data_IF_555329897348
#
_entry.id   IF_555329897348
#
_cell.length_a   1.000
_cell.length_b   1.000
_cell.length_c   1.000
_cell.angle_alpha   90.00
_cell.angle_beta   90.00
_cell.angle_gamma   90.00
#
_symmetry.space_group_name_H-M   'P 1'
#
loop_
_entity.id
_entity.type
_entity.pdbx_description
1 polymer ?
#
# COMPACT_ATOMS: atom_id res chain seq x y z
N UNK A 1 0.61 24.91 -0.14
CA UNK A 1 0.77 24.38 -0.70
C UNK A 1 0.18 22.67 0.49
N UNK A 2 1.72 22.50 1.17
CA UNK A 2 1.01 21.48 2.20
C UNK A 2 0.13 21.52 3.10
N UNK A 3 0.06 23.31 3.47
CA UNK A 3 -1.16 23.51 4.16
C UNK A 3 -2.68 22.71 3.85
N UNK A 4 -2.67 22.67 2.44
CA UNK A 4 -4.04 22.55 1.71
C UNK A 4 -4.12 20.92 1.80
N UNK A 5 -3.75 19.98 2.03
CA UNK A 5 -3.26 18.55 2.15
C UNK A 5 -3.74 17.97 3.60
N UNK A 6 -3.10 19.09 4.17
CA UNK A 6 -2.42 18.60 5.75
C UNK A 6 -4.36 19.23 6.08
N UNK A 7 -4.83 19.82 5.67
CA UNK A 7 -6.76 20.10 6.24
C UNK A 7 -7.34 18.74 5.76
N UNK A 8 -7.32 18.33 4.34
CA UNK A 8 -7.99 17.55 4.10
C UNK A 8 -7.55 15.93 4.73
N UNK A 9 -5.92 15.62 4.84
CA UNK A 9 -5.45 14.71 5.80
C UNK A 9 -6.08 14.72 7.08
N UNK A 10 -6.14 15.62 7.39
CA UNK A 10 -7.04 15.85 9.18
C UNK A 10 -8.33 15.35 9.05
N UNK A 11 -9.02 15.83 8.17
CA UNK A 11 -10.51 15.32 7.97
C UNK A 11 -10.92 13.98 7.64
N UNK A 12 -9.74 13.31 7.04
CA UNK A 12 -10.17 12.01 6.73
C UNK A 12 -9.68 11.07 8.44
N UNK A 13 -8.82 11.57 8.90
CA UNK A 13 -8.30 10.93 10.14
C UNK A 13 -9.05 10.78 11.11
N UNK A 14 -9.89 12.34 11.41
CA UNK A 14 -11.30 12.60 11.53
C UNK A 14 -12.36 11.88 11.93
N UNK A 15 -12.69 11.69 10.18
CA UNK A 15 -13.63 10.34 10.08
C UNK A 15 -13.22 9.19 10.26
N UNK A 16 -12.38 8.86 10.27
CA UNK A 16 -11.41 7.27 10.54
C UNK A 16 -11.49 7.28 12.34
N UNK A 17 -11.66 8.09 12.88
CA UNK A 17 -11.55 8.02 14.62
C UNK A 17 -12.93 7.72 14.41
N UNK A 18 -13.82 8.60 13.91
CA UNK A 18 -15.42 8.27 13.88
C UNK A 18 -15.62 6.75 13.54
N UNK A 19 -15.54 6.40 12.53
CA UNK A 19 -15.69 5.27 11.59
C UNK A 19 -15.51 3.85 12.70
N UNK A 20 -14.18 3.98 13.04
CA UNK A 20 -13.23 3.05 13.70
C UNK A 20 -13.99 2.99 15.47
N UNK A 21 -14.35 4.23 15.74
CA UNK A 21 -14.35 4.13 17.11
C UNK A 21 -12.88 4.15 17.83
N UNK A 22 -11.68 4.66 17.17
CA UNK A 22 -10.30 4.77 18.17
C UNK A 22 -10.63 6.36 18.27
N UNK A 23 -10.45 6.50 19.73
CA UNK A 23 -9.89 7.54 19.82
C UNK A 23 -8.12 8.15 20.30
N UNK A 24 -7.78 8.85 19.27
CA UNK A 24 -6.23 8.84 19.01
C UNK A 24 -5.62 9.95 19.96
N UNK A 25 -4.61 10.08 20.72
CA UNK A 25 -4.14 11.65 21.06
C UNK A 25 -3.96 12.08 20.36
N UNK A 26 -3.71 13.41 20.41
CA UNK A 26 -3.96 14.75 19.74
C UNK A 26 -2.49 14.45 18.87
N UNK A 27 -1.04 14.14 19.62
CA UNK A 27 -0.18 13.83 18.60
C UNK A 27 0.09 12.61 17.78
N UNK A 28 -0.95 11.36 18.13
CA UNK A 28 -1.02 10.17 17.56
C UNK A 28 -1.45 11.26 15.95
N UNK A 29 -3.25 11.88 16.35
CA UNK A 29 -4.25 12.44 15.27
C UNK A 29 -2.86 13.44 14.29
N UNK A 30 -1.89 14.15 15.16
CA UNK A 30 -1.11 15.12 14.25
C UNK A 30 -0.35 14.28 13.29
N UNK A 31 0.47 13.31 13.83
CA UNK A 31 1.60 12.44 13.13
C UNK A 31 0.78 11.97 11.99
N UNK A 32 -0.37 11.22 12.49
CA UNK A 32 -1.24 10.58 10.92
C UNK A 32 -1.43 11.64 10.07
N UNK A 33 -1.93 12.68 10.42
CA UNK A 33 -2.61 13.98 9.30
C UNK A 33 -1.10 13.83 8.75
N UNK A 34 -0.05 14.77 9.10
CA UNK A 34 0.83 14.86 8.69
C UNK A 34 1.32 13.66 7.84
N UNK A 35 1.61 12.26 8.32
CA UNK A 35 2.18 11.31 7.29
C UNK A 35 1.00 11.05 6.06
N UNK A 36 0.03 11.05 6.32
CA UNK A 36 -0.82 11.19 5.32
C UNK A 36 -1.31 12.14 4.24
N UNK A 37 -0.93 13.72 4.73
CA UNK A 37 -0.93 14.73 3.97
C UNK A 37 0.55 14.51 2.98
N UNK A 38 1.63 14.09 3.41
CA UNK A 38 2.92 13.91 2.59
C UNK A 38 2.65 12.85 1.76
N UNK A 39 1.95 11.57 2.00
CA UNK A 39 1.28 10.77 0.94
C UNK A 39 0.88 11.34 -0.04
N UNK A 40 -0.40 12.27 0.27
CA UNK A 40 -1.14 12.74 -0.81
C UNK A 40 -0.21 13.25 -1.86
N UNK A 41 0.72 14.52 -1.05
CA UNK A 41 1.61 14.79 -1.85
C UNK A 41 2.39 14.00 -2.83
N UNK A 42 3.13 13.09 -2.29
CA UNK A 42 4.19 12.24 -2.78
C UNK A 42 3.83 10.87 -2.36
N UNK A 43 3.54 9.65 -3.45
CA UNK A 43 2.60 8.87 -3.63
C UNK A 43 3.81 7.59 -2.94
N UNK A 44 3.87 7.00 -2.40
CA UNK A 44 4.72 6.23 -2.07
C UNK A 44 5.01 4.68 -2.78
N UNK A 45 6.50 3.93 -2.67
CA UNK A 45 6.45 3.00 -3.56
C UNK A 45 6.84 1.90 -2.17
N UNK A 46 5.90 0.92 -2.07
CA UNK A 46 5.62 -0.17 -0.87
C UNK A 46 6.57 -1.16 -0.79
N UNK A 47 7.16 -1.30 -1.45
CA UNK A 47 8.51 -2.37 -2.19
C UNK A 47 9.51 -2.77 -1.31
N UNK A 48 10.09 -3.91 -1.25
CA UNK A 48 11.15 -3.77 -0.36
C UNK A 48 11.61 -3.07 1.32
N UNK A 49 10.43 -3.24 1.88
CA UNK A 49 10.41 -2.16 2.92
C UNK A 49 10.96 -3.14 4.10
N UNK A 50 10.75 -4.19 4.54
CA UNK A 50 11.87 -5.27 5.26
C UNK A 50 13.78 -4.79 5.12
N UNK A 51 13.79 -5.17 3.69
CA UNK A 51 15.17 -4.78 3.30
C UNK A 51 15.53 -3.77 3.64
N UNK A 52 14.95 -2.49 3.52
CA UNK A 52 15.01 -0.85 3.53
C UNK A 52 15.32 -0.44 5.34
N UNK A 53 14.38 -1.23 6.01
CA UNK A 53 14.68 -1.13 7.53
C UNK A 53 16.42 -1.46 8.01
N UNK A 54 16.21 -2.97 7.35
CA UNK A 54 17.50 -3.92 7.75
C UNK A 54 18.70 -3.21 7.30
N UNK A 55 18.43 -2.63 6.17
CA UNK A 55 20.12 -1.82 5.61
C UNK A 55 20.29 -0.47 6.41
N UNK A 56 19.17 0.01 6.77
CA UNK A 56 19.02 1.44 7.46
C UNK A 56 19.69 1.11 8.63
N UNK A 57 19.06 -0.02 9.64
CA UNK A 57 19.51 -0.18 11.02
C UNK A 57 21.10 -0.66 10.52
N UNK A 58 21.74 -1.60 9.72
CA UNK A 58 23.27 -1.73 9.62
C UNK A 58 24.00 -0.97 9.24
N UNK A 59 23.26 -0.12 8.43
CA UNK A 59 24.40 1.67 8.13
C UNK A 59 24.02 2.69 8.89
N UNK A 60 23.77 2.34 10.29
CA UNK A 60 23.47 3.38 11.68
C UNK A 60 22.84 4.37 10.68
N UNK A 61 21.31 4.84 10.08
CA UNK A 61 20.72 5.77 9.05
C UNK A 61 20.59 6.58 9.81
N UNK A 62 20.12 7.61 9.78
CA UNK A 62 19.86 8.92 10.54
C UNK A 62 18.25 8.94 11.08
N UNK A 63 17.75 8.85 12.31
CA UNK A 63 16.59 8.44 12.62
C UNK A 63 15.32 8.90 11.68
N UNK A 64 15.40 9.88 10.52
CA UNK A 64 14.60 10.25 9.93
C UNK A 64 14.31 9.34 8.90
N UNK A 65 15.31 8.53 8.54
CA UNK A 65 15.06 7.14 7.55
C UNK A 65 13.92 6.25 8.08
N UNK A 66 14.78 6.11 9.28
CA UNK A 66 13.66 4.94 10.31
C UNK A 66 11.93 5.33 10.06
N UNK A 67 11.76 6.90 10.77
CA UNK A 67 10.71 7.08 10.76
C UNK A 67 9.63 7.02 9.59
N UNK A 68 10.46 7.61 8.40
CA UNK A 68 9.88 7.04 7.17
C UNK A 68 9.27 6.04 6.75
N UNK A 69 10.68 4.99 6.67
CA UNK A 69 10.10 3.43 6.78
C UNK A 69 8.52 3.24 7.68
N UNK A 70 8.74 4.21 8.84
CA UNK A 70 7.73 3.19 9.25
C UNK A 70 6.18 4.15 8.92
N UNK A 71 6.26 5.49 8.55
CA UNK A 71 5.87 5.89 7.95
C UNK A 71 4.82 4.75 6.68
N UNK A 72 5.65 4.76 5.58
CA UNK A 72 5.34 4.11 4.61
C UNK A 72 5.08 2.43 5.10
N UNK A 73 5.58 2.07 5.81
CA UNK A 73 4.95 0.87 6.65
C UNK A 73 3.60 0.95 6.89
N UNK A 74 2.93 2.53 7.44
CA UNK A 74 1.33 2.54 7.69
C UNK A 74 0.58 2.80 7.16
N UNK A 75 1.05 3.20 5.88
CA UNK A 75 0.18 3.85 4.49
C UNK A 75 -0.10 2.89 3.76
N UNK A 76 1.18 1.78 4.07
CA UNK A 76 1.15 0.07 2.61
C UNK A 76 0.37 0.04 3.35
N UNK A 77 0.32 -0.83 4.82
CA UNK A 77 -0.65 -1.71 5.56
C UNK A 77 -1.79 -0.82 5.22
N UNK A 78 -2.40 0.33 5.72
CA UNK A 78 -3.89 0.75 4.87
C UNK A 78 -4.43 0.71 3.95
N UNK A 79 -3.74 1.29 2.62
CA UNK A 79 -3.93 1.36 1.53
C UNK A 79 -3.50 0.55 0.40
N UNK A 80 -2.43 -0.54 0.50
CA UNK A 80 -1.61 -1.44 -0.17
C UNK A 80 -1.50 -2.71 0.20
N UNK A 81 -2.19 -2.99 0.93
CA UNK A 81 -2.06 -4.45 1.55
C UNK A 81 -2.23 -5.63 1.18
N UNK A 82 -2.87 -5.56 -0.38
CA UNK A 82 -2.79 -6.67 -1.65
C UNK A 82 -1.32 -6.74 -2.50
N UNK A 83 -0.66 -4.99 -2.89
CA UNK A 83 0.83 -5.63 -3.06
C UNK A 83 1.38 -5.52 -2.02
N UNK A 84 1.37 -5.63 -0.80
CA UNK A 84 2.47 -5.62 0.11
C UNK A 84 2.11 -6.76 0.33
N UNK A 85 1.65 -7.67 0.42
CA UNK A 85 1.44 -9.19 0.74
C UNK A 85 1.95 -10.09 -0.56
N UNK A 86 1.67 -9.87 -1.94
CA UNK A 86 1.97 -10.50 -2.91
C UNK A 86 3.88 -11.10 -2.80
N UNK A 87 4.59 -10.85 -1.90
CA UNK A 87 6.03 -11.56 -2.43
C UNK A 87 5.93 -12.25 -0.80
N UNK A 88 4.99 -12.58 -0.33
CA UNK A 88 4.90 -13.81 0.84
C UNK A 88 4.63 -12.71 2.30
N UNK A 89 4.85 -12.06 2.48
CA UNK A 89 4.83 -11.43 3.98
C UNK A 89 3.41 -11.04 4.61
N UNK A 90 2.73 -10.79 5.54
CA UNK A 90 1.30 -10.49 6.19
C UNK A 90 1.76 -8.90 6.68
N UNK A 91 0.31 -8.63 6.96
CA UNK A 91 -0.46 -7.18 7.01
C UNK A 91 0.74 -7.04 8.43
N UNK A 92 0.43 -8.38 9.83
CA UNK A 92 0.96 -8.57 11.00
C UNK A 92 2.72 -8.00 10.90
N UNK A 93 2.94 -8.82 9.84
CA UNK A 93 4.80 -8.32 9.50
C UNK A 93 4.86 -7.07 9.16
N UNK A 94 4.64 -6.40 8.49
CA UNK A 94 4.93 -5.04 7.75
C UNK A 94 4.66 -4.57 9.04
N UNK A 95 3.39 -4.00 10.12
CA UNK A 95 3.13 -3.33 10.58
C UNK A 95 4.11 -3.55 11.89
N UNK A 96 4.36 -4.98 12.51
CA UNK A 96 5.56 -5.25 13.37
C UNK A 96 7.04 -4.56 12.81
N UNK A 97 6.87 -4.48 11.39
CA UNK A 97 8.36 -3.53 11.08
C UNK A 97 7.87 -2.13 11.13
N UNK A 98 7.06 -1.52 11.00
CA UNK A 98 6.67 -0.37 11.38
C UNK A 98 7.28 -0.06 12.69
N UNK A 99 6.18 -0.61 13.32
CA UNK A 99 6.25 -0.37 15.32
C UNK A 99 7.87 -0.51 15.20
N UNK A 100 8.75 -0.98 14.92
CA UNK A 100 10.01 -1.41 15.24
C UNK A 100 10.87 0.21 14.14
N UNK A 101 10.45 0.35 13.46
CA UNK A 101 10.55 1.76 12.77
C UNK A 101 10.66 2.91 13.47
N UNK A 102 9.38 2.68 13.72
CA UNK A 102 9.14 3.83 14.70
C UNK A 102 10.54 3.71 16.33
N UNK A 103 10.13 2.69 16.84
CA UNK A 103 11.06 2.46 17.85
C UNK A 103 12.61 3.31 17.81
N UNK A 104 13.20 2.28 16.61
CA UNK A 104 14.50 3.05 16.61
C UNK A 104 14.51 4.54 16.17
N UNK A 105 13.59 4.98 15.68
CA UNK A 105 13.55 6.56 15.16
C UNK A 105 13.25 7.42 16.69
N UNK A 106 13.33 6.65 17.62
CA UNK A 106 13.04 7.44 18.78
C UNK A 106 11.52 7.86 19.33
N UNK A 107 10.70 7.44 18.93
CA UNK A 107 9.26 7.53 18.87
C UNK A 107 8.73 6.43 19.22
N UNK A 108 8.62 6.10 20.55
CA UNK A 108 8.23 4.99 21.24
C UNK A 108 6.31 4.82 21.69
N UNK A 109 6.21 6.42 21.71
CA UNK A 109 4.44 6.72 21.55
C UNK A 109 3.62 6.22 20.16
N UNK A 110 3.99 6.25 18.76
CA UNK A 110 3.83 6.43 17.81
C UNK A 110 4.21 5.08 17.53
N UNK A 111 5.05 4.40 18.23
CA UNK A 111 5.47 2.78 17.67
C UNK A 111 3.70 2.08 18.47
N UNK A 112 3.71 2.22 20.10
CA UNK A 112 2.54 2.00 20.37
C UNK A 112 1.17 2.05 20.06
N UNK A 113 1.06 3.12 19.37
CA UNK A 113 -0.14 3.48 18.88
C UNK A 113 -0.45 2.96 17.22
N UNK A 114 1.01 2.95 17.01
CA UNK A 114 0.80 1.79 15.20
C UNK A 114 -0.43 1.68 14.93
N UNK A 115 -1.15 0.10 16.06
CA UNK A 115 -2.18 -0.94 15.63
C UNK A 115 -3.61 0.45 15.39
N UNK A 116 -3.80 1.48 16.51
CA UNK A 116 -4.51 2.33 16.54
C UNK A 116 -4.85 3.33 15.41
N UNK A 117 -3.53 3.53 14.69
CA UNK A 117 -3.67 4.83 13.71
C UNK A 117 -3.45 3.75 12.57
N UNK A 118 -3.80 2.74 12.24
CA UNK A 118 -3.86 1.66 10.81
C UNK A 118 -5.27 1.37 10.96
N UNK A 119 -5.72 1.11 12.14
CA UNK A 119 -7.16 0.86 12.38
C UNK A 119 -8.02 2.28 11.70
N UNK A 120 -7.41 3.41 12.14
CA UNK A 120 -7.93 5.06 11.68
C UNK A 120 -8.00 5.08 10.04
N UNK A 121 -6.86 4.64 9.56
CA UNK A 121 -6.51 4.66 8.38
C UNK A 121 -7.22 3.86 7.57
N UNK A 122 -7.64 2.50 7.80
CA UNK A 122 -8.39 2.00 7.36
C UNK A 122 -10.19 2.02 6.99
N UNK A 123 -10.43 2.55 7.98
CA UNK A 123 -11.53 2.86 8.30
C UNK A 123 -11.82 4.21 7.71
N UNK A 124 -10.66 5.46 7.57
CA UNK A 124 -10.80 6.21 7.18
C UNK A 124 -11.13 6.33 4.66
N UNK A 125 -10.81 4.99 4.72
CA UNK A 125 -10.42 4.87 3.44
C UNK A 125 -12.01 4.35 2.60
N UNK A 126 -12.44 4.93 1.73
CA UNK A 126 -13.35 4.74 0.85
C UNK A 126 -13.00 3.01 0.55
N UNK A 127 -14.63 2.54 0.59
CA UNK A 127 -14.02 0.91 -0.08
C UNK A 127 -13.76 1.21 -0.94
N UNK A 128 -12.81 1.05 -1.89
CA UNK A 128 -12.43 0.92 -3.13
C UNK A 128 -12.10 -0.44 -3.44
N UNK A 129 -13.51 -1.32 -3.58
CA UNK A 129 -13.58 -2.86 -4.03
C UNK A 129 -12.51 -2.70 -5.19
N UNK A 130 -10.98 -3.49 -4.63
CA UNK A 130 -10.19 -3.68 -5.76
C UNK A 130 -10.80 -4.57 -6.92
N UNK A 131 -11.23 -3.78 -8.16
CA UNK A 131 -12.06 -4.55 -9.11
C UNK A 131 -10.91 -5.40 -9.82
N UNK A 132 -11.49 -6.97 -9.97
CA UNK A 132 -10.50 -7.65 -10.22
C UNK A 132 -10.18 -7.52 -11.63
N UNK A 133 -8.99 -7.10 -11.53
CA UNK A 133 -9.10 -7.16 -12.85
C UNK A 133 -9.46 -7.81 -14.23
N UNK A 134 -10.47 -7.75 -14.69
CA UNK A 134 -10.69 -8.66 -16.35
C UNK A 134 -9.61 -9.96 -16.57
N UNK A 135 -9.68 -10.99 -15.58
CA UNK A 135 -9.48 -12.40 -16.30
C UNK A 135 -9.51 -12.00 -17.64
N UNK A 136 -8.30 -12.20 -18.50
CA UNK A 136 -7.93 -12.55 -19.83
C UNK A 136 -8.79 -13.81 -20.11
N UNK A 137 -10.13 -13.85 -20.38
CA UNK A 137 -10.91 -14.95 -21.16
C UNK A 137 -10.11 -15.24 -22.61
N UNK A 138 -8.76 -15.72 -22.40
CA UNK A 138 -8.45 -16.56 -23.52
C UNK A 138 -8.08 -17.87 -23.45
N UNK A 139 -9.50 -18.58 -23.01
CA UNK A 139 -9.26 -20.38 -23.28
C UNK A 139 -10.67 -20.03 -24.38
N UNK A 140 -10.43 -20.16 -25.60
CA UNK A 140 -11.04 -21.05 -26.34
C UNK A 140 -11.69 -22.27 -26.13
N UNK A 141 -12.66 -22.71 -26.02
CA UNK A 141 -12.68 -24.64 -26.42
C UNK A 141 -12.92 -25.18 -27.70
N UNK A 142 -12.58 -26.45 -28.18
CA UNK A 142 -11.72 -26.91 -29.05
C UNK A 142 -12.88 -27.23 -30.15
N UNK A 143 -12.22 -27.51 -31.09
CA UNK A 143 -12.49 -28.28 -32.51
C UNK A 143 -14.17 -28.54 -32.77
N UNK A 144 -13.92 -28.16 -34.30
CA UNK A 144 -14.64 -28.77 -35.04
C UNK A 144 -14.11 -28.42 -36.82
N UNK A 145 -13.56 -29.35 -37.49
CA UNK A 145 -12.99 -30.01 -38.18
C UNK A 145 -14.14 -29.52 -39.94
N UNK A 146 -13.86 -29.27 -41.01
CA UNK A 146 -15.03 -29.70 -42.29
C UNK A 146 -15.45 -28.86 -42.93
N UNK A 147 -14.97 -27.97 -44.06
CA UNK A 147 -15.63 -27.67 -45.03
C UNK A 147 -14.82 -26.97 -46.09
N UNK A 148 -14.45 -27.95 -47.16
CA UNK A 148 -13.83 -27.72 -47.91
C UNK A 148 -14.53 -27.05 -49.04
N UNK A 149 -14.16 -25.76 -49.92
CA UNK A 149 -14.32 -25.70 -51.25
C UNK A 149 -13.28 -24.95 -51.60
N UNK A 150 -12.19 -25.51 -52.56
CA UNK A 150 -11.85 -25.53 -54.09
C UNK A 150 -11.76 -23.76 -54.43
N UNK A 151 -10.84 -23.49 -54.92
CA UNK A 151 -10.36 -23.24 -56.13
C UNK A 151 -8.75 -23.12 -56.39
N UNK A 152 -8.12 -23.95 -57.04
CA UNK A 152 -7.37 -24.06 -58.75
C UNK A 152 -6.09 -23.11 -58.58
N UNK A 153 -5.27 -23.44 -59.00
CA UNK A 153 -4.69 -24.62 -59.74
C UNK A 153 -3.43 -24.30 -60.30
N UNK A 154 -2.27 -24.77 -60.12
CA UNK A 154 -1.19 -25.13 -61.69
C UNK A 154 -0.19 -23.80 -61.21
N UNK A 155 1.45 -24.34 -61.69
CA UNK A 155 1.90 -25.06 -61.94
C UNK A 155 3.34 -24.38 -62.30
N UNK A 156 4.62 -24.65 -62.65
CA UNK A 156 5.84 -24.51 -62.60
C UNK A 156 6.85 -23.03 -62.68
N UNK A 157 7.73 -22.84 -61.55
CA UNK A 157 8.96 -23.36 -62.45
C UNK A 157 9.38 -21.57 -63.07
N UNK A 158 10.63 -20.94 -62.62
CA UNK A 158 12.11 -21.12 -62.96
C UNK A 158 12.60 -20.25 -61.50
#
# INVERSE_FOLDING_TARGET
MMDTYLSAARDLVVQGMRESQVALTSELEFHLAATLARYMHHPIVPDRLTIRLMDAVHRRARQGESRQIGDDCLISCAFFAARLTRQGGTIVHYAGLGQAAYEIAGMPDVACGFPDMLDVLQASSPAIEERPRPQDDEAAPPETQDRRFLLLQRRFRH
#
